data_IF_633232460718
#
_entry.id   IF_633232460718
#
_cell.length_a   1.000
_cell.length_b   1.000
_cell.length_c   1.000
_cell.angle_alpha   90.00
_cell.angle_beta   90.00
_cell.angle_gamma   90.00
#
_symmetry.space_group_name_H-M   'P 1'
#
loop_
_entity.id
_entity.type
_entity.pdbx_description
1 polymer ?
#
# COMPACT_ATOMS: atom_id res chain seq x y z
N UNK A 1 5.28 6.67 -14.39
CA UNK A 1 6.09 7.28 -13.63
C UNK A 1 6.81 6.55 -12.42
N UNK A 2 8.36 7.09 -12.73
CA UNK A 2 8.98 6.39 -11.66
C UNK A 2 9.10 7.01 -10.21
N UNK A 3 8.82 5.74 -8.57
CA UNK A 3 8.31 6.43 -7.69
C UNK A 3 10.11 6.21 -7.26
N UNK A 4 10.41 7.81 -6.79
CA UNK A 4 12.13 8.19 -6.48
C UNK A 4 11.92 8.96 -4.98
N UNK A 5 12.58 8.29 -4.16
CA UNK A 5 13.14 8.63 -2.77
C UNK A 5 14.53 8.33 -2.41
N UNK A 6 15.18 9.70 -2.03
CA UNK A 6 16.23 9.87 -1.79
C UNK A 6 16.75 10.57 -0.70
N UNK A 7 17.88 10.10 0.78
CA UNK A 7 18.35 10.33 2.05
C UNK A 7 16.72 10.95 3.24
N UNK A 8 15.74 9.98 2.56
CA UNK A 8 14.64 9.89 3.58
C UNK A 8 15.18 9.79 5.26
N UNK A 9 14.85 10.64 5.49
CA UNK A 9 14.89 10.63 7.61
C UNK A 9 13.49 10.97 8.25
N UNK A 10 12.97 10.17 9.11
CA UNK A 10 11.91 10.15 10.34
C UNK A 10 12.48 9.99 11.55
N UNK A 11 12.01 11.20 12.27
CA UNK A 11 11.94 10.95 13.80
C UNK A 11 10.37 11.15 14.15
N UNK A 12 9.91 10.44 15.16
CA UNK A 12 8.79 10.55 15.85
C UNK A 12 9.88 10.41 17.11
N UNK A 13 8.73 11.42 17.66
CA UNK A 13 9.51 12.20 19.22
C UNK A 13 11.10 11.83 19.36
N UNK A 14 11.90 10.75 20.46
CA UNK A 14 12.61 10.31 19.95
C UNK A 14 13.67 9.51 19.36
N UNK A 15 12.99 8.26 18.65
CA UNK A 15 12.99 7.39 17.82
C UNK A 15 13.37 7.91 16.49
N UNK A 16 14.31 7.80 15.96
CA UNK A 16 14.64 7.58 14.43
C UNK A 16 14.27 6.21 14.14
N UNK A 17 13.29 6.48 13.23
CA UNK A 17 12.33 5.26 12.84
C UNK A 17 12.46 5.07 11.51
N UNK A 18 12.71 6.09 10.18
CA UNK A 18 13.65 5.94 8.80
C UNK A 18 14.95 6.56 8.79
N UNK A 19 16.09 6.08 8.39
CA UNK A 19 17.60 6.53 8.29
C UNK A 19 17.97 6.11 6.88
N UNK A 20 18.17 7.32 6.55
CA UNK A 20 18.43 7.44 4.80
C UNK A 20 18.21 6.48 3.93
N UNK A 21 17.01 6.38 3.96
CA UNK A 21 15.80 5.81 3.05
C UNK A 21 16.20 6.16 1.44
N UNK A 22 16.79 5.14 0.85
CA UNK A 22 16.83 5.19 -0.83
C UNK A 22 15.95 4.22 -1.63
N UNK A 23 15.24 4.83 -2.72
CA UNK A 23 14.31 3.72 -2.65
C UNK A 23 13.71 4.52 -4.35
N UNK A 24 14.02 3.44 -5.21
CA UNK A 24 13.46 3.80 -6.74
C UNK A 24 12.49 2.90 -7.02
N UNK A 25 11.27 2.30 -7.44
CA UNK A 25 10.77 2.07 -7.53
C UNK A 25 9.92 2.51 -9.52
N UNK A 26 10.10 1.20 -10.36
CA UNK A 26 9.65 1.22 -11.66
C UNK A 26 8.16 1.46 -11.89
N UNK A 27 7.33 1.59 -12.94
CA UNK A 27 5.90 1.63 -13.74
C UNK A 27 5.62 0.06 -13.66
N UNK A 28 4.35 -0.37 -13.26
CA UNK A 28 3.99 -1.41 -13.35
C UNK A 28 4.58 -2.92 -12.66
N UNK A 29 5.74 -2.27 -11.70
CA UNK A 29 5.95 -2.93 -10.60
C UNK A 29 4.96 -3.89 -9.07
N UNK A 30 4.73 -4.83 -8.55
CA UNK A 30 4.14 -4.78 -7.31
C UNK A 30 5.34 -5.42 -6.68
N UNK A 31 5.60 -4.47 -5.78
CA UNK A 31 6.72 -4.07 -4.64
C UNK A 31 6.62 -4.77 -3.34
N UNK A 32 6.32 -5.84 -2.68
CA UNK A 32 6.36 -6.22 -1.58
C UNK A 32 7.60 -5.34 -0.13
N UNK A 33 7.20 -4.23 0.36
CA UNK A 33 7.39 -3.77 1.65
C UNK A 33 7.93 -4.42 2.86
N UNK A 34 8.46 -5.72 3.28
CA UNK A 34 8.42 -6.67 3.94
C UNK A 34 9.60 -6.50 5.30
N UNK A 35 8.93 -6.64 6.19
CA UNK A 35 9.71 -6.48 7.62
C UNK A 35 9.35 -6.67 8.90
N UNK A 36 9.68 -6.97 9.53
CA UNK A 36 9.07 -7.15 11.44
C UNK A 36 8.25 -5.45 11.71
N UNK A 37 7.59 -5.94 12.56
CA UNK A 37 6.51 -4.94 13.16
C UNK A 37 7.58 -3.95 14.08
N UNK A 38 7.60 -2.66 13.34
CA UNK A 38 8.30 -1.02 13.92
C UNK A 38 9.60 -1.08 12.98
N UNK A 39 9.75 -1.53 12.19
CA UNK A 39 10.85 -1.61 11.15
C UNK A 39 10.60 -0.53 10.68
N UNK A 40 9.62 0.52 10.27
CA UNK A 40 9.51 1.59 9.63
C UNK A 40 8.51 1.60 8.52
N UNK A 41 7.99 0.27 7.95
CA UNK A 41 7.10 0.31 7.04
C UNK A 41 5.96 1.29 6.91
N UNK A 42 5.06 1.28 7.64
CA UNK A 42 4.33 1.71 7.76
C UNK A 42 4.39 3.65 7.67
N UNK A 43 5.36 3.96 8.31
CA UNK A 43 5.74 5.14 8.31
C UNK A 43 6.44 5.83 7.11
N UNK A 44 6.97 4.85 6.26
CA UNK A 44 7.99 5.24 5.01
C UNK A 44 5.99 5.06 3.99
N UNK A 45 5.55 4.19 4.40
CA UNK A 45 4.39 4.53 3.30
C UNK A 45 3.23 5.95 3.21
N UNK A 46 3.06 6.02 4.74
CA UNK A 46 2.66 7.35 5.37
C UNK A 46 3.39 8.77 4.48
N UNK A 47 4.32 8.82 4.22
CA UNK A 47 5.44 9.84 3.84
C UNK A 47 4.70 9.93 2.45
N UNK A 48 5.02 8.47 1.70
CA UNK A 48 4.55 8.65 0.27
C UNK A 48 3.28 9.21 0.14
N UNK A 49 2.10 9.16 0.72
CA UNK A 49 0.45 9.71 0.84
C UNK A 49 0.85 10.68 1.04
N UNK A 50 2.08 11.83 1.62
CA UNK A 50 1.80 12.96 2.03
C UNK A 50 0.63 13.08 3.27
N UNK A 51 0.80 11.96 4.19
CA UNK A 51 -0.23 12.03 5.82
C UNK A 51 1.22 12.43 6.25
N UNK A 52 2.37 12.61 6.42
CA UNK A 52 3.57 12.64 6.98
C UNK A 52 4.28 13.73 6.16
N UNK A 53 5.37 14.26 6.48
CA UNK A 53 6.29 15.12 6.04
C UNK A 53 7.99 14.55 6.29
N UNK A 54 8.46 13.99 5.87
CA UNK A 54 10.24 13.60 5.66
C UNK A 54 10.74 14.55 6.56
N UNK A 55 11.81 14.30 6.68
CA UNK A 55 13.03 14.63 6.93
C UNK A 55 14.42 15.05 6.55
N UNK A 56 15.29 15.75 6.59
CA UNK A 56 16.51 15.98 5.82
C UNK A 56 17.55 14.84 6.77
N UNK A 57 18.67 14.19 6.43
CA UNK A 57 19.16 13.48 7.26
C UNK A 57 20.17 14.83 7.89
N UNK A 58 20.44 14.48 9.09
CA UNK A 58 21.86 14.95 9.45
C UNK A 58 22.79 14.19 9.47
N UNK A 59 23.46 13.36 7.94
CA UNK A 59 24.47 12.71 7.99
C UNK A 59 25.70 13.39 6.77
N UNK A 60 26.71 13.05 6.85
CA UNK A 60 28.49 13.17 6.68
C UNK A 60 28.11 13.93 5.20
N UNK A 61 27.45 14.77 4.51
CA UNK A 61 27.53 15.83 3.52
C UNK A 61 26.65 16.92 3.93
N UNK A 62 26.65 18.14 4.05
CA UNK A 62 25.63 19.29 4.44
C UNK A 62 24.92 19.27 3.11
N UNK A 63 25.07 18.77 2.05
CA UNK A 63 24.42 18.84 0.84
C UNK A 63 23.46 18.09 0.09
N UNK A 64 23.43 16.88 1.17
CA UNK A 64 22.31 15.75 0.13
C UNK A 64 20.74 16.29 0.91
N UNK A 65 20.15 16.86 -0.21
CA UNK A 65 18.66 17.06 0.46
C UNK A 65 17.73 16.00 0.37
N UNK A 66 17.16 15.57 0.97
CA UNK A 66 15.57 14.74 1.07
C UNK A 66 15.03 14.97 -0.25
N UNK A 67 14.77 13.80 -1.32
CA UNK A 67 14.35 14.32 -2.53
C UNK A 67 12.92 12.85 -2.20
N UNK A 68 11.60 13.84 -2.68
CA UNK A 68 10.45 12.41 -2.71
C UNK A 68 9.99 12.80 -3.78
N UNK A 69 9.85 12.24 -5.31
CA UNK A 69 9.02 11.76 -6.32
C UNK A 69 8.01 10.77 -6.36
N UNK A 70 6.54 10.78 -6.23
CA UNK A 70 5.75 10.35 -6.02
C UNK A 70 4.20 10.61 -7.46
N UNK A 71 3.98 9.44 -7.86
CA UNK A 71 2.67 9.85 -9.01
C UNK A 71 2.04 10.87 -8.48
N UNK A 72 1.31 11.72 -8.86
CA UNK A 72 0.26 12.80 -8.04
C UNK A 72 -1.17 11.92 -7.76
N UNK A 73 -1.68 10.70 -8.44
CA UNK A 73 -2.64 10.19 -8.20
C UNK A 73 -2.27 9.18 -7.18
N UNK A 74 -2.69 8.74 -5.90
CA UNK A 74 -2.00 7.99 -5.32
C UNK A 74 -3.37 7.23 -4.86
N UNK A 75 -3.31 5.57 -4.28
CA UNK A 75 -4.58 5.55 -4.10
C UNK A 75 -3.97 4.43 -2.26
N UNK A 76 -5.08 4.85 -1.67
CA UNK A 76 -3.98 4.16 -0.02
C UNK A 76 -4.82 3.27 0.80
N UNK A 77 -4.93 2.61 1.14
CA UNK A 77 -5.51 1.46 2.06
C UNK A 77 -4.57 1.22 2.96
N UNK A 78 -4.96 2.14 4.57
CA UNK A 78 -3.91 1.59 5.77
C UNK A 78 -4.68 0.26 6.55
N UNK A 79 -4.01 -0.24 6.92
CA UNK A 79 -3.84 -1.68 7.85
C UNK A 79 -5.38 -1.23 9.00
N UNK A 80 -6.03 0.04 9.35
CA UNK A 80 -6.85 -0.29 10.00
C UNK A 80 -7.93 0.06 9.39
N UNK A 81 -7.63 0.78 7.87
CA UNK A 81 -9.44 1.03 6.98
C UNK A 81 -10.68 1.05 7.77
N UNK A 82 -10.22 2.66 8.11
CA UNK A 82 -11.91 3.32 8.96
C UNK A 82 -12.69 3.45 7.77
N UNK A 83 -13.68 2.62 8.28
CA UNK A 83 -15.29 2.79 7.36
C UNK A 83 -16.31 3.28 7.99
N UNK A 84 -16.76 4.06 7.38
CA UNK A 84 -17.93 4.80 8.14
C UNK A 84 -19.06 3.12 7.93
N UNK A 85 -18.80 2.66 9.30
CA UNK A 85 -20.12 1.26 9.52
C UNK A 85 -21.33 1.18 9.28
N UNK A 86 -21.98 1.97 9.63
CA UNK A 86 -23.39 2.78 9.43
C UNK A 86 -24.24 3.14 8.38
N UNK A 87 -23.01 3.18 7.09
CA UNK A 87 -23.95 3.29 5.82
C UNK A 87 -23.63 1.59 4.76
N UNK A 88 -24.76 2.34 4.15
CA UNK A 88 -24.81 1.46 3.03
C UNK A 88 -23.44 0.79 2.08
N UNK A 89 -22.90 0.05 1.53
CA UNK A 89 -21.88 -0.18 0.91
C UNK A 89 -21.46 0.65 -0.46
N UNK A 90 -22.86 0.65 -0.96
CA UNK A 90 -22.88 1.78 -2.11
C UNK A 90 -23.20 3.12 -1.99
N UNK A 91 -23.60 3.72 -0.88
CA UNK A 91 -23.65 5.25 -0.23
C UNK A 91 -22.25 5.40 0.37
N UNK A 92 -21.90 4.38 0.74
CA UNK A 92 -20.26 4.98 1.49
C UNK A 92 -19.06 5.04 -0.22
N UNK A 93 -19.21 4.05 -0.97
CA UNK A 93 -18.72 4.21 -2.25
C UNK A 93 -18.77 5.74 -2.96
N UNK A 94 -20.13 5.76 -3.24
CA UNK A 94 -21.21 6.80 -3.49
C UNK A 94 -20.20 7.94 -3.25
N UNK A 95 -20.32 8.35 -1.50
CA UNK A 95 -19.67 9.46 -0.89
C UNK A 95 -18.75 10.03 -0.79
N UNK A 96 -17.41 9.12 -1.27
CA UNK A 96 -16.23 9.18 -1.74
C UNK A 96 -16.00 9.42 -2.86
N UNK A 97 -16.35 9.31 -4.15
CA UNK A 97 -16.67 8.89 -5.44
C UNK A 97 -17.08 10.73 -5.29
N UNK A 98 -18.15 11.16 -4.87
CA UNK A 98 -18.69 12.85 -4.88
C UNK A 98 -17.39 13.77 -4.25
N UNK A 99 -16.49 13.26 -3.04
CA UNK A 99 -15.49 14.05 -2.54
C UNK A 99 -14.28 14.53 -3.54
N UNK A 100 -13.74 12.91 -4.44
CA UNK A 100 -12.34 12.93 -5.05
C UNK A 100 -12.76 12.75 -6.60
N UNK A 101 -13.54 13.00 -7.02
CA UNK A 101 -13.92 13.12 -8.14
C UNK A 101 -14.46 14.41 -8.87
N UNK A 102 -13.96 14.96 -10.17
CA UNK A 102 -14.48 16.33 -10.57
C UNK A 102 -15.79 16.05 -11.02
N UNK A 103 -17.03 16.90 -10.52
CA UNK A 103 -17.92 17.21 -11.61
C UNK A 103 -18.21 16.90 -12.92
N UNK A 104 -16.97 17.32 -13.50
CA UNK A 104 -16.78 17.68 -15.23
C UNK A 104 -16.60 15.88 -16.10
N UNK A 105 -16.48 14.92 -14.79
CA UNK A 105 -16.01 13.00 -15.23
C UNK A 105 -16.64 13.01 -16.57
N UNK A 106 -15.97 12.41 -17.67
CA UNK A 106 -17.26 11.88 -18.50
C UNK A 106 -18.45 10.83 -18.13
N UNK A 107 -17.49 10.06 -17.04
CA UNK A 107 -18.31 8.86 -16.67
C UNK A 107 -18.87 9.38 -15.41
N UNK A 108 -20.31 8.73 -15.03
CA UNK A 108 -21.65 8.97 -13.83
C UNK A 108 -20.70 8.90 -12.62
N UNK A 109 -21.16 9.14 -11.88
CA UNK A 109 -20.62 8.64 -9.99
C UNK A 109 -21.09 7.44 -10.31
N UNK A 110 -22.67 7.24 -10.62
CA UNK A 110 -23.05 5.94 -10.48
C UNK A 110 -22.43 5.06 -11.38
N UNK A 111 -22.39 5.35 -12.46
CA UNK A 111 -21.59 3.91 -13.17
C UNK A 111 -19.71 3.24 -12.18
N UNK A 112 -19.49 4.90 -12.12
CA UNK A 112 -18.08 4.61 -11.78
C UNK A 112 -18.34 3.56 -10.08
N UNK A 113 -19.04 3.82 -9.32
CA UNK A 113 -19.55 3.19 -7.59
C UNK A 113 -19.97 1.83 -7.99
N UNK A 114 -20.50 1.56 -9.23
CA UNK A 114 -21.44 0.10 -9.73
C UNK A 114 -19.82 -0.78 -10.58
N UNK A 115 -18.99 0.23 -11.36
CA UNK A 115 -17.75 -0.45 -11.68
C UNK A 115 -17.19 -1.08 -10.60
N UNK A 116 -16.91 0.04 -9.44
CA UNK A 116 -15.65 -0.20 -8.38
C UNK A 116 -16.06 -1.01 -7.92
N UNK A 117 -17.79 -1.66 -7.35
CA UNK A 117 -18.35 -2.22 -6.79
C UNK A 117 -18.37 -3.94 -7.47
N UNK A 118 -18.17 -4.05 -8.94
CA UNK A 118 -18.23 -5.38 -9.43
C UNK A 118 -16.51 -5.51 -9.61
N UNK A 119 -15.65 -4.89 -9.68
CA UNK A 119 -14.06 -5.24 -9.40
C UNK A 119 -13.69 -5.55 -8.62
N UNK A 120 -14.10 -5.04 -7.21
CA UNK A 120 -13.71 -5.74 -6.18
C UNK A 120 -14.46 -6.92 -5.32
N UNK A 121 -15.79 -7.56 -6.37
CA UNK A 121 -16.38 -8.95 -6.04
C UNK A 121 -17.36 -8.17 -4.79
N UNK A 122 -18.03 -7.09 -4.73
CA UNK A 122 -18.85 -6.74 -3.60
C UNK A 122 -20.25 -6.68 -4.27
N UNK A 123 -21.17 -6.72 -5.26
CA UNK A 123 -21.58 -6.84 -5.93
C UNK A 123 -23.01 -7.64 -5.29
N UNK A 124 -22.89 -8.74 -4.42
CA UNK A 124 -23.84 -9.68 -3.51
C UNK A 124 -24.33 -8.49 -2.21
N UNK A 125 -22.86 -7.74 -1.67
CA UNK A 125 -22.79 -6.96 -0.38
C UNK A 125 -23.26 -5.48 -0.84
N UNK A 126 -23.45 -4.86 -1.69
CA UNK A 126 -23.42 -3.59 -2.53
C UNK A 126 -24.50 -2.89 -1.30
N UNK A 127 -26.10 -3.38 -1.06
CA UNK A 127 -26.98 -3.12 -0.33
C UNK A 127 -26.82 -3.61 1.35
N UNK A 128 -26.14 -4.21 1.36
CA UNK A 128 -25.52 -4.48 3.40
C UNK A 128 -24.70 -2.84 3.82
N UNK A 129 -25.15 -2.91 5.07
CA UNK A 129 -24.38 -1.89 5.85
C UNK A 129 -23.35 -2.07 5.96
N UNK A 130 -21.75 -1.36 6.28
CA UNK A 130 -20.79 -1.72 5.65
C UNK A 130 -20.34 -2.57 7.26
N UNK A 131 -20.86 -2.38 8.58
CA UNK A 131 -20.10 -2.96 9.64
C UNK A 131 -21.09 -4.45 10.05
N UNK A 132 -22.04 -4.78 8.99
CA UNK A 132 -22.50 -6.28 8.75
C UNK A 132 -21.55 -6.94 7.87
N UNK A 133 -20.40 -6.67 7.40
CA UNK A 133 -19.20 -7.29 6.51
C UNK A 133 -18.62 -8.15 7.87
N UNK A 134 -18.19 -8.91 6.89
CA UNK A 134 -17.08 -9.75 7.11
C UNK A 134 -15.54 -8.61 6.87
N UNK A 135 -14.38 -9.18 7.53
CA UNK A 135 -13.40 -8.36 7.61
C UNK A 135 -12.76 -8.48 6.27
N UNK A 136 -12.81 -9.85 5.27
CA UNK A 136 -12.58 -9.56 3.50
C UNK A 136 -13.43 -8.45 3.06
N UNK A 137 -14.55 -8.72 3.30
CA UNK A 137 -15.78 -7.57 2.34
C UNK A 137 -15.17 -6.23 3.08
N UNK A 138 -14.87 -6.54 4.14
CA UNK A 138 -14.11 -4.59 4.75
C UNK A 138 -13.46 -4.03 3.84
N UNK A 139 -12.27 -5.03 3.64
CA UNK A 139 -11.01 -4.64 2.94
C UNK A 139 -11.63 -4.37 1.40
N UNK A 140 -12.52 -4.97 0.84
CA UNK A 140 -12.79 -5.05 -0.39
C UNK A 140 -13.28 -3.59 -0.62
N UNK A 141 -13.98 -3.08 0.19
CA UNK A 141 -14.19 -1.82 0.50
C UNK A 141 -13.70 -0.76 0.11
N UNK A 142 -12.29 -0.84 1.23
CA UNK A 142 -10.82 0.18 1.54
C UNK A 142 -10.74 0.24 -0.05
N UNK A 143 -9.87 -1.18 -0.45
CA UNK A 143 -9.68 -1.41 -1.94
C UNK A 143 -10.53 -0.57 -2.56
N UNK A 144 -11.62 -0.61 -3.14
CA UNK A 144 -12.37 0.14 -3.64
C UNK A 144 -12.23 1.67 -3.70
N UNK A 145 -12.56 2.06 -2.04
CA UNK A 145 -12.15 3.28 -1.76
C UNK A 145 -10.58 3.89 -2.37
N UNK A 146 -9.68 3.11 -2.35
CA UNK A 146 -8.41 3.64 -2.71
C UNK A 146 -8.38 3.79 -4.29
N UNK A 147 -9.46 2.84 -5.18
CA UNK A 147 -9.18 2.82 -6.32
C UNK A 147 -10.16 4.15 -7.37
N UNK A 148 -10.82 5.07 -6.49
CA UNK A 148 -11.98 5.56 -6.68
C UNK A 148 -11.42 6.86 -7.96
N UNK A 149 -10.11 7.22 -7.83
CA UNK A 149 -9.14 8.36 -8.50
C UNK A 149 -8.91 7.20 -9.85
N UNK A 150 -8.59 5.88 -10.28
CA UNK A 150 -7.95 5.74 -10.99
C UNK A 150 -6.77 5.82 -10.55
N UNK A 151 -5.80 5.73 -9.47
CA UNK A 151 -4.39 5.93 -9.16
C UNK A 151 -3.65 5.25 -10.31
N UNK A 152 -2.54 5.82 -10.60
CA UNK A 152 -1.35 5.12 -10.50
C UNK A 152 -0.39 4.36 -9.82
N UNK A 153 -0.25 4.42 -8.73
CA UNK A 153 0.12 4.30 -7.71
C UNK A 153 -1.12 4.28 -6.75
N UNK A 154 -0.42 2.59 -6.23
CA UNK A 154 -1.45 2.18 -4.88
C UNK A 154 -0.87 1.53 -3.79
N UNK A 155 -1.14 2.10 -2.86
CA UNK A 155 -0.15 1.80 -1.56
C UNK A 155 -1.06 0.94 -0.54
N UNK A 156 -0.94 0.18 -0.02
CA UNK A 156 -1.66 -0.98 0.70
C UNK A 156 -0.81 -1.56 1.71
N UNK A 157 -1.42 -1.36 2.86
CA UNK A 157 -0.91 -0.88 4.26
C UNK A 157 -1.43 -2.37 5.09
N UNK A 158 -0.56 -3.30 5.32
CA UNK A 158 -1.09 -5.03 5.32
C UNK A 158 -2.02 -5.34 5.12
N UNK A 159 -2.74 -5.50 3.89
CA UNK A 159 -3.67 -5.63 3.19
C UNK A 159 -4.61 -6.78 3.47
N UNK A 160 -3.60 -7.77 3.80
CA UNK A 160 -4.19 -9.42 3.78
C UNK A 160 -4.48 -10.11 5.74
N UNK A 161 -3.77 -9.43 6.65
CA UNK A 161 -4.06 -9.16 8.06
C UNK A 161 -5.65 -9.48 8.30
N UNK A 162 -5.27 -10.45 8.75
CA UNK A 162 -6.52 -11.25 9.96
C UNK A 162 -7.56 -11.71 8.69
N UNK A 163 -7.58 -11.97 7.83
CA UNK A 163 -8.25 -12.75 6.77
C UNK A 163 -8.18 -14.31 7.06
N UNK A 164 -9.18 -14.90 6.64
CA UNK A 164 -9.39 -16.26 6.58
C UNK A 164 -8.64 -17.07 5.46
N UNK A 165 -8.08 -18.33 5.21
CA UNK A 165 -7.42 -18.67 4.03
C UNK A 165 -8.44 -18.37 2.84
N UNK A 166 -9.32 -18.62 2.61
CA UNK A 166 -10.65 -18.10 1.41
C UNK A 166 -10.65 -16.91 1.11
N UNK A 167 -10.82 -16.05 2.24
CA UNK A 167 -10.65 -14.28 1.71
C UNK A 167 -9.38 -13.85 1.27
N UNK A 168 -8.39 -14.53 2.07
CA UNK A 168 -7.13 -14.17 1.74
C UNK A 168 -6.53 -14.74 0.35
N UNK A 169 -6.87 -15.50 -0.46
CA UNK A 169 -6.41 -16.03 -1.76
C UNK A 169 -7.24 -15.08 -2.90
N UNK A 170 -8.50 -14.47 -2.21
CA UNK A 170 -9.53 -13.70 -3.03
C UNK A 170 -8.76 -12.10 -3.09
N UNK A 171 -8.45 -11.82 -2.11
CA UNK A 171 -7.61 -10.79 -1.91
C UNK A 171 -6.09 -10.46 -2.65
N UNK A 172 -5.42 -11.49 -2.77
CA UNK A 172 -4.45 -11.68 -2.96
C UNK A 172 -4.55 -11.76 -5.06
N UNK A 173 -5.69 -12.31 -5.20
CA UNK A 173 -5.89 -12.10 -6.41
C UNK A 173 -6.61 -10.86 -7.44
N UNK A 174 -6.97 -10.24 -6.18
CA UNK A 174 -7.81 -8.97 -6.52
C UNK A 174 -5.99 -7.83 -6.82
N UNK A 175 -5.37 -7.38 -5.50
CA UNK A 175 -3.87 -7.37 -5.96
C UNK A 175 -3.08 -7.55 -6.86
N UNK A 176 -2.88 -9.05 -7.46
CA UNK A 176 -1.94 -9.35 -8.87
C UNK A 176 -3.03 -8.54 -10.23
N UNK A 177 -4.63 -8.82 -10.25
CA UNK A 177 -5.16 -8.13 -11.46
C UNK A 177 -4.65 -6.52 -11.55
N UNK A 178 -4.39 -5.52 -9.89
CA UNK A 178 -4.60 -4.40 -10.04
C UNK A 178 -3.36 -4.19 -10.32
N UNK A 179 -2.12 -5.25 -9.72
CA UNK A 179 -0.75 -4.90 -10.34
C UNK A 179 -0.19 -4.74 -12.06
N UNK A 180 -1.38 -5.33 -12.50
CA UNK A 180 -1.14 -5.67 -14.20
C UNK A 180 -2.00 -4.17 -14.88
N UNK A 181 -2.13 -3.15 -14.12
CA UNK A 181 -2.55 -2.11 -14.59
C UNK A 181 -1.52 -1.06 -14.12
N UNK A 182 -0.85 -0.91 -12.50
CA UNK A 182 -0.94 0.06 -12.22
C UNK A 182 0.48 -0.65 -11.29
N UNK A 183 1.37 0.59 -10.35
CA UNK A 183 2.53 0.50 -9.66
C UNK A 183 1.67 -0.62 -8.55
N UNK A 184 2.15 -1.19 -7.44
CA UNK A 184 1.40 -0.96 -6.39
C UNK A 184 2.62 -1.48 -5.42
N UNK A 185 2.69 -1.21 -4.09
CA UNK A 185 3.51 -1.08 -2.86
C UNK A 185 2.78 -1.73 -1.83
N UNK A 186 2.83 -2.83 -1.42
CA UNK A 186 2.32 -3.13 -0.58
C UNK A 186 3.17 -3.87 0.78
N UNK A 187 2.77 -3.16 2.01
CA UNK A 187 3.42 -4.00 3.62
C UNK A 187 2.93 -5.06 3.87
N UNK A 188 3.76 -6.04 4.55
CA UNK A 188 3.24 -7.26 4.77
C UNK A 188 4.50 -7.63 5.82
N UNK A 189 4.43 -8.40 6.53
CA UNK A 189 5.35 -9.46 7.67
C UNK A 189 5.31 -10.65 7.28
N UNK A 190 4.49 -11.08 5.64
CA UNK A 190 4.63 -12.56 5.74
C UNK A 190 4.84 -12.94 4.92
N UNK A 191 6.02 -13.53 4.40
CA UNK A 191 7.27 -14.17 3.36
C UNK A 191 6.32 -14.37 1.94
N UNK A 192 5.18 -15.49 1.94
CA UNK A 192 4.74 -16.25 1.81
C UNK A 192 3.66 -15.32 0.63
N UNK A 193 3.44 -13.91 0.94
CA UNK A 193 2.53 -12.95 0.36
C UNK A 193 3.59 -12.49 -0.72
N UNK A 194 4.62 -12.39 -0.29
CA UNK A 194 5.77 -11.89 -1.12
C UNK A 194 5.89 -12.32 -2.33
N UNK A 195 6.06 -13.83 -1.84
CA UNK A 195 6.61 -14.57 -3.02
C UNK A 195 4.69 -14.95 -4.06
N UNK A 196 3.47 -14.81 -4.01
CA UNK A 196 2.41 -14.91 -4.28
C UNK A 196 2.39 -13.78 -5.00
N UNK A 197 2.19 -12.57 -4.50
CA UNK A 197 1.82 -11.73 -5.16
C UNK A 197 3.13 -10.32 -5.88
N UNK A 198 3.97 -10.39 -5.74
CA UNK A 198 5.32 -9.09 -5.48
C UNK A 198 6.39 -9.92 -6.51
N UNK A 199 6.43 -8.60 -7.64
CA UNK A 199 7.47 -8.88 -8.30
C UNK A 199 9.01 -8.63 -7.55
N UNK A 200 8.86 -7.76 -6.93
CA UNK A 200 10.03 -7.01 -6.41
C UNK A 200 9.86 -7.31 -4.83
N UNK A 201 10.74 -7.23 -4.03
CA UNK A 201 11.21 -7.50 -2.58
C UNK A 201 11.89 -6.17 -2.07
N UNK A 202 11.65 -5.09 -1.10
CA UNK A 202 12.05 -4.28 -0.32
C UNK A 202 12.23 -4.58 1.01
N UNK A 203 13.56 -5.41 2.17
CA UNK A 203 13.90 -5.46 3.37
C UNK A 203 13.65 -4.53 3.61
N UNK A 204 13.35 -4.01 4.86
CA UNK A 204 13.23 -3.19 5.65
C UNK A 204 13.43 -3.67 7.31
N UNK A 205 14.41 -3.04 8.37
CA UNK A 205 14.68 -3.46 9.40
C UNK A 205 15.58 -2.30 10.22
N UNK A 206 14.88 -2.40 11.53
CA UNK A 206 15.53 -0.83 12.17
C UNK A 206 15.64 0.51 11.58
N UNK A 207 14.35 1.04 10.62
CA UNK A 207 14.58 2.16 9.74
C UNK A 207 15.64 2.16 8.62
N UNK A 208 16.26 0.88 8.25
CA UNK A 208 16.86 0.78 7.00
C UNK A 208 16.52 0.12 6.24
N UNK A 209 16.95 0.16 4.32
CA UNK A 209 16.72 -0.44 3.57
C UNK A 209 17.88 -1.60 3.75
N UNK A 210 17.68 -3.16 4.05
CA UNK A 210 18.55 -3.84 4.10
C UNK A 210 18.39 -5.00 2.59
N UNK A 211 17.59 -5.39 1.70
CA UNK A 211 17.78 -6.13 0.75
C UNK A 211 16.43 -4.96 -0.58
N UNK A 212 17.03 -4.78 -1.26
CA UNK A 212 15.98 -4.49 -2.38
C UNK A 212 16.49 -5.05 -3.65
N UNK A 213 15.73 -5.88 -4.33
CA UNK A 213 15.36 -6.91 -5.44
C UNK A 213 14.35 -7.95 -5.72
N UNK A 214 15.34 -8.09 -7.18
CA UNK A 214 13.49 -8.31 -8.06
C UNK A 214 13.33 -10.08 -7.41
N UNK A 215 12.33 -10.63 -7.45
CA UNK A 215 11.59 -11.71 -6.50
C UNK A 215 12.98 -13.05 -6.97
N UNK A 216 12.75 -12.58 -8.68
CA UNK A 216 13.61 -14.14 -9.37
C UNK A 216 14.98 -14.48 -9.34
N UNK A 217 15.76 -13.21 -8.51
CA UNK A 217 16.70 -13.23 -8.40
C UNK A 217 17.53 -13.62 -6.98
N UNK A 218 16.04 -14.24 -5.96
CA UNK A 218 16.33 -14.53 -4.47
C UNK A 218 15.94 -15.91 -4.53
N UNK A 219 17.01 -16.65 -4.07
CA UNK A 219 17.03 -18.29 -4.23
C UNK A 219 16.27 -18.86 -2.68
N UNK A 220 16.56 -18.04 -1.74
CA UNK A 220 15.50 -18.55 -0.91
C UNK A 220 15.19 -17.08 0.09
N UNK A 221 13.90 -16.92 0.16
CA UNK A 221 13.52 -15.63 0.38
C UNK A 221 13.59 -15.42 1.77
N UNK A 222 13.23 -17.03 2.78
CA UNK A 222 13.22 -16.67 4.10
C UNK A 222 14.91 -16.84 4.56
N UNK A 223 15.38 -17.34 4.34
CA UNK A 223 16.97 -17.57 4.34
C UNK A 223 17.74 -15.78 4.48
N UNK A 224 17.20 -15.19 2.79
CA UNK A 224 17.51 -13.62 2.56
C UNK A 224 16.85 -12.66 4.31
N UNK A 225 15.84 -13.33 4.27
CA UNK A 225 14.87 -11.80 5.10
C UNK A 225 15.85 -12.52 6.53
N UNK A 226 15.82 -13.86 7.07
CA UNK A 226 16.53 -13.44 8.45
C UNK A 226 18.01 -13.22 8.55
N UNK A 227 18.95 -13.64 7.36
CA UNK A 227 20.12 -12.54 7.06
C UNK A 227 20.18 -11.28 7.43
N UNK A 228 18.91 -10.65 6.83
CA UNK A 228 18.80 -9.20 6.67
C UNK A 228 17.90 -8.98 8.02
N UNK A 229 17.51 -9.43 9.17
CA UNK A 229 16.89 -9.11 10.04
C UNK A 229 17.22 -9.27 11.23
N UNK A 230 18.83 -10.47 11.23
CA UNK A 230 19.47 -10.93 12.59
C UNK A 230 20.80 -10.48 12.43
N UNK A 231 21.30 -9.49 12.12
CA UNK A 231 22.35 -8.57 12.55
C UNK A 231 22.16 -8.11 14.08
N UNK A 232 22.00 -9.12 15.05
CA UNK A 232 22.65 -8.93 16.63
C UNK A 232 24.05 -9.68 16.72
#
# INVERSE_FOLDING_TARGET
MAINIFHLNKHIGKQHVLKDICLSIGDGEVVGLLGPNGAGKSTLMKIMVGVWEGENGKGKGENENFVLQVPKSIGFLPEQNPLYEDMYVREYLRFFVGIRTNRQSPISHSQLVEDLITRVGLTAEANKRVGQLSKGYKQRVGLAQAMISNPELLILDEPTTGLDPNQLEDIRALIREMGKERTVILSTHILQEVKQMCSRVVIIDHGEIKVDKPIAEIDNLEETFKQATNNE
#
